data_IF_122842151671
#
_entry.id   IF_122842151671
#
_cell.length_a   1.000
_cell.length_b   1.000
_cell.length_c   1.000
_cell.angle_alpha   90.00
_cell.angle_beta   90.00
_cell.angle_gamma   90.00
#
_symmetry.space_group_name_H-M   'P 1'
#
loop_
_entity.id
_entity.type
_entity.pdbx_description
1 polymer ?
#
# COMPACT_ATOMS: atom_id res chain seq x y z
N UNK A 1 6.65 -23.84 1.74
CA UNK A 1 6.71 -24.47 2.93
C UNK A 1 6.51 -23.37 3.90
N UNK A 2 6.87 -21.92 4.18
CA UNK A 2 6.32 -20.90 4.63
C UNK A 2 5.14 -20.47 4.67
N UNK A 3 4.48 -20.56 3.43
CA UNK A 3 2.86 -19.87 3.04
C UNK A 3 2.33 -21.30 4.05
N UNK A 4 2.80 -22.21 3.35
CA UNK A 4 1.68 -23.75 3.90
C UNK A 4 1.69 -23.62 5.30
N UNK A 5 2.73 -22.97 6.18
CA UNK A 5 2.67 -22.95 7.22
C UNK A 5 1.85 -21.88 7.97
N UNK A 6 2.21 -20.77 7.39
CA UNK A 6 1.60 -19.22 7.60
C UNK A 6 -0.27 -19.62 7.42
N UNK A 7 -0.37 -20.56 6.82
CA UNK A 7 -2.07 -20.98 6.67
C UNK A 7 -2.75 -21.48 7.51
N UNK A 8 -1.84 -22.34 8.31
CA UNK A 8 -2.54 -22.95 9.73
C UNK A 8 -2.21 -22.13 10.48
N UNK A 9 -1.89 -20.78 11.01
CA UNK A 9 -1.46 -19.80 12.03
C UNK A 9 -2.55 -18.35 11.59
N UNK A 10 -2.96 -18.02 10.49
CA UNK A 10 -3.33 -16.74 10.17
C UNK A 10 -4.77 -17.13 10.57
N UNK A 11 -5.24 -15.53 11.31
CA UNK A 11 -6.76 -15.59 11.82
C UNK A 11 -7.35 -15.15 10.19
N UNK A 12 -8.57 -15.39 9.87
CA UNK A 12 -9.23 -14.34 9.35
C UNK A 12 -9.75 -12.93 9.38
N UNK A 13 -9.48 -12.54 8.18
CA UNK A 13 -9.64 -11.07 8.03
C UNK A 13 -8.17 -10.21 8.35
N UNK A 14 -6.95 -11.39 8.58
CA UNK A 14 -5.80 -10.94 8.67
C UNK A 14 -4.85 -10.06 8.00
N UNK A 15 -4.12 -9.42 7.84
CA UNK A 15 -2.85 -9.30 6.65
C UNK A 15 -2.36 -9.87 6.34
N UNK A 16 -2.11 -10.17 4.97
CA UNK A 16 -0.61 -10.85 4.67
C UNK A 16 -0.06 -9.93 4.12
N UNK A 17 1.75 -10.09 4.34
CA UNK A 17 2.36 -9.12 3.66
C UNK A 17 3.40 -10.04 2.63
N UNK A 18 3.64 -9.55 1.58
CA UNK A 18 4.88 -10.83 0.83
C UNK A 18 5.59 -9.69 0.53
N UNK A 19 7.10 -9.26 0.36
CA UNK A 19 7.80 -9.03 -0.22
C UNK A 19 9.11 -9.60 -0.75
N UNK A 20 9.06 -9.44 -2.08
CA UNK A 20 10.10 -10.58 -3.45
C UNK A 20 11.11 -9.47 -3.67
N UNK A 21 11.93 -9.79 -2.93
CA UNK A 21 13.29 -8.72 -3.49
C UNK A 21 14.67 -9.71 -3.92
N UNK A 22 14.98 -9.37 -5.30
CA UNK A 22 15.83 -10.26 -6.04
C UNK A 22 15.68 -9.94 -7.49
N UNK A 23 15.97 -10.73 -8.45
CA UNK A 23 16.32 -11.02 -9.59
C UNK A 23 14.98 -11.98 -10.20
N UNK A 24 13.85 -11.18 -11.30
CA UNK A 24 13.19 -12.02 -12.12
C UNK A 24 13.45 -12.52 -13.35
N UNK A 25 12.96 -12.86 -14.01
CA UNK A 25 13.19 -13.56 -15.20
C UNK A 25 11.97 -13.95 -15.95
N UNK A 26 11.72 -14.21 -16.77
CA UNK A 26 10.49 -14.54 -17.85
C UNK A 26 10.67 -15.84 -18.57
N UNK A 27 10.22 -16.95 -19.00
CA UNK A 27 10.68 -17.85 -19.89
C UNK A 27 9.75 -18.83 -20.44
N UNK A 28 9.55 -18.59 -21.46
CA UNK A 28 8.10 -19.39 -22.45
C UNK A 28 7.02 -18.64 -22.26
N UNK A 29 7.39 -17.40 -21.51
CA UNK A 29 5.86 -16.43 -21.36
C UNK A 29 5.50 -16.05 -19.54
N UNK A 30 6.15 -17.18 -18.86
CA UNK A 30 5.96 -17.56 -17.10
C UNK A 30 6.45 -16.61 -16.53
N UNK A 31 6.49 -15.24 -15.80
CA UNK A 31 7.58 -14.52 -15.12
C UNK A 31 7.26 -15.45 -14.12
N UNK A 32 8.88 -14.96 -13.32
CA UNK A 32 9.36 -15.80 -12.28
C UNK A 32 10.60 -14.83 -11.61
N UNK A 33 10.58 -15.44 -10.05
CA UNK A 33 11.12 -15.05 -9.30
C UNK A 33 12.25 -16.38 -8.71
N UNK A 34 14.15 -15.57 -9.02
CA UNK A 34 14.95 -16.68 -8.61
C UNK A 34 15.07 -16.40 -7.24
N UNK A 35 15.22 -17.99 -7.13
CA UNK A 35 15.25 -18.49 -5.57
C UNK A 35 16.37 -19.62 -5.22
N UNK A 36 16.53 -20.13 -3.90
CA UNK A 36 17.54 -21.14 -3.49
C UNK A 36 16.93 -22.25 -3.87
N UNK A 37 16.68 -23.03 -5.26
CA UNK A 37 16.26 -24.31 -5.72
C UNK A 37 14.95 -23.62 -7.04
N UNK A 38 14.43 -24.41 -6.86
CA UNK A 38 13.09 -23.88 -8.53
C UNK A 38 12.77 -22.67 -8.26
N UNK A 39 12.70 -22.05 -9.31
CA UNK A 39 12.56 -20.32 -9.85
C UNK A 39 10.84 -20.21 -9.96
N UNK A 40 10.18 -19.83 -8.28
CA UNK A 40 9.00 -19.46 -8.36
C UNK A 40 8.59 -18.56 -9.25
N UNK A 41 7.07 -19.20 -10.24
CA UNK A 41 6.32 -18.86 -11.19
C UNK A 41 5.33 -17.75 -10.68
N UNK A 42 4.61 -16.98 -11.45
CA UNK A 42 3.49 -16.41 -10.79
C UNK A 42 2.14 -16.84 -10.71
N UNK A 43 2.58 -17.91 -11.37
CA UNK A 43 1.22 -18.99 -10.94
C UNK A 43 1.30 -19.88 -10.33
N UNK A 44 2.26 -20.58 -9.64
CA UNK A 44 2.54 -21.27 -8.30
C UNK A 44 2.36 -20.04 -7.03
N UNK A 45 2.90 -18.88 -7.14
CA UNK A 45 2.45 -18.35 -6.39
C UNK A 45 0.70 -18.08 -6.27
N UNK A 46 0.08 -17.81 -6.80
CA UNK A 46 -1.04 -17.70 -7.18
C UNK A 46 -1.92 -18.96 -6.55
N UNK A 47 -1.55 -20.27 -6.70
CA UNK A 47 -1.93 -21.08 -6.24
C UNK A 47 -1.85 -21.50 -4.94
N UNK A 48 -0.61 -21.14 -4.13
CA UNK A 48 -0.21 -20.80 -2.92
C UNK A 48 -1.40 -19.85 -1.80
N UNK A 49 -1.45 -18.68 -2.73
CA UNK A 49 -2.41 -17.88 -2.08
C UNK A 49 -3.37 -17.91 -2.23
N UNK A 50 -4.21 -19.41 -2.84
CA UNK A 50 -5.85 -20.10 -3.00
C UNK A 50 -5.77 -19.89 -1.27
N UNK A 51 -4.68 -20.77 -0.87
CA UNK A 51 -5.29 -21.13 0.78
C UNK A 51 -5.59 -19.82 1.69
N UNK A 52 -5.52 -18.41 1.34
CA UNK A 52 -5.87 -17.74 2.34
C UNK A 52 -7.20 -16.89 1.17
N UNK A 53 -8.53 -17.31 1.77
CA UNK A 53 -9.63 -16.48 1.16
C UNK A 53 -9.79 -15.59 1.90
N UNK A 54 -9.73 -15.44 2.92
CA UNK A 54 -10.34 -14.56 3.96
C UNK A 54 -9.44 -13.02 4.23
N UNK A 55 -8.23 -13.47 3.93
CA UNK A 55 -7.30 -12.30 4.16
C UNK A 55 -7.21 -11.51 3.48
N UNK A 56 -6.65 -10.29 3.42
CA UNK A 56 -6.25 -9.26 2.82
C UNK A 56 -4.50 -9.35 2.46
N UNK A 57 -3.98 -9.40 1.21
CA UNK A 57 -3.05 -10.05 0.23
C UNK A 57 -2.17 -8.70 0.25
N UNK A 58 -1.67 -8.43 0.60
CA UNK A 58 -0.21 -7.41 0.50
C UNK A 58 1.35 -7.80 -0.79
N UNK A 59 0.86 -7.48 -1.84
CA UNK A 59 2.02 -8.50 -2.90
C UNK A 59 2.98 -7.48 -3.36
N UNK A 60 4.24 -7.05 -2.87
CA UNK A 60 4.91 -6.40 -3.03
C UNK A 60 6.54 -6.56 -4.09
N UNK A 61 6.19 -7.21 -5.23
CA UNK A 61 7.36 -7.56 -5.99
C UNK A 61 8.47 -6.81 -6.70
N UNK A 62 9.34 -6.31 -6.07
CA UNK A 62 10.42 -5.42 -5.75
C UNK A 62 11.64 -6.18 -7.07
N UNK A 63 11.45 -7.08 -8.24
CA UNK A 63 12.45 -7.85 -8.87
C UNK A 63 12.48 -7.65 -10.30
N UNK A 64 12.94 -7.31 -10.97
CA UNK A 64 13.11 -7.46 -12.46
C UNK A 64 12.33 -8.27 -13.07
N UNK A 65 11.75 -7.80 -14.44
CA UNK A 65 10.86 -8.90 -15.03
C UNK A 65 9.35 -8.97 -13.96
N UNK A 66 9.10 -7.90 -12.90
CA UNK A 66 7.79 -8.40 -12.18
C UNK A 66 6.60 -8.27 -12.85
N UNK A 67 6.36 -7.47 -13.36
CA UNK A 67 4.62 -7.06 -14.20
C UNK A 67 3.83 -8.06 -14.69
N UNK A 68 4.65 -8.94 -15.28
CA UNK A 68 3.52 -10.23 -15.81
C UNK A 68 2.94 -11.23 -14.36
N UNK A 69 3.33 -10.83 -13.48
CA UNK A 69 3.06 -10.96 -11.81
C UNK A 69 1.72 -10.52 -11.50
N UNK A 70 1.02 -9.75 -11.96
CA UNK A 70 0.08 -9.05 -11.55
C UNK A 70 -1.02 -9.71 -12.42
N UNK A 71 -1.61 -10.03 -13.33
CA UNK A 71 -2.48 -10.73 -13.51
C UNK A 71 -2.84 -12.30 -13.20
N UNK A 72 -1.95 -12.79 -12.50
CA UNK A 72 -2.00 -14.06 -11.86
C UNK A 72 -2.27 -13.57 -10.77
N UNK A 73 -2.05 -13.10 -10.03
CA UNK A 73 -1.98 -12.11 -8.28
C UNK A 73 -3.28 -11.56 -8.39
N UNK A 74 -3.90 -10.82 -9.78
CA UNK A 74 -5.26 -10.05 -8.94
C UNK A 74 -6.39 -10.41 -8.50
N UNK A 75 -7.03 -9.70 -7.41
CA UNK A 75 -8.21 -10.39 -7.59
C UNK A 75 -8.81 -9.29 -5.83
N UNK A 76 -10.09 -9.99 -5.28
CA UNK A 76 -10.17 -9.68 -4.32
C UNK A 76 -9.57 -9.15 -2.76
N UNK A 77 -9.46 -8.18 -2.21
CA UNK A 77 -8.99 -8.30 -1.31
C UNK A 77 -7.15 -8.03 -1.70
N UNK A 78 -6.78 -8.46 -2.57
CA UNK A 78 -5.37 -7.99 -3.07
C UNK A 78 -5.03 -6.82 -3.30
N UNK A 79 -3.62 -6.55 -2.81
CA UNK A 79 -3.05 -4.69 -3.37
C UNK A 79 -1.74 -6.04 -3.72
N UNK A 80 -1.73 -5.62 -5.55
CA UNK A 80 -0.27 -5.96 -6.27
C UNK A 80 0.59 -4.91 -6.66
N UNK A 81 1.97 -4.73 -6.26
CA UNK A 81 2.41 -3.38 -6.55
C UNK A 81 3.76 -4.73 -7.07
N UNK A 82 4.04 -3.98 -8.35
CA UNK A 82 5.02 -4.70 -9.05
C UNK A 82 6.54 -3.30 -9.25
N UNK A 83 7.70 -3.64 -9.98
CA UNK A 83 8.53 -2.65 -10.22
C UNK A 83 8.65 -2.61 -11.28
N UNK A 84 8.40 -3.30 -12.37
CA UNK A 84 8.25 -3.45 -13.78
C UNK A 84 6.67 -3.30 -14.55
N UNK A 85 6.46 -3.28 -15.78
CA UNK A 85 5.68 -3.32 -16.44
C UNK A 85 5.40 -4.25 -16.91
N UNK A 86 6.51 -5.57 -17.08
CA UNK A 86 6.40 -6.34 -18.11
C UNK A 86 7.64 -7.58 -17.82
N UNK A 87 7.52 -8.75 -18.25
CA UNK A 87 8.83 -9.54 -18.01
C UNK A 87 9.58 -9.30 -19.14
N UNK A 88 9.47 -8.54 -19.88
CA UNK A 88 10.59 -7.49 -20.61
C UNK A 88 11.87 -6.34 -20.22
N UNK A 89 11.25 -6.11 -19.27
CA UNK A 89 12.13 -5.20 -18.40
C UNK A 89 12.90 -5.64 -17.47
N UNK A 90 13.92 -6.10 -17.71
CA UNK A 90 15.42 -7.23 -16.86
C UNK A 90 16.04 -6.46 -16.36
N UNK A 91 16.44 -5.51 -17.05
CA UNK A 91 17.41 -4.22 -15.86
C UNK A 91 17.09 -4.40 -14.76
N UNK A 92 18.35 -3.88 -13.67
CA UNK A 92 18.14 -4.25 -12.31
C UNK A 92 17.33 -2.98 -11.75
N UNK A 93 16.35 -2.92 -11.19
CA UNK A 93 15.70 -2.21 -10.43
C UNK A 93 15.99 -1.21 -9.03
N UNK A 94 15.64 0.06 -10.11
CA UNK A 94 16.00 1.10 -8.93
C UNK A 94 14.74 1.10 -8.01
N UNK A 95 13.54 1.03 -8.43
CA UNK A 95 12.05 1.26 -7.68
C UNK A 95 12.37 0.62 -6.16
N UNK A 96 12.68 -0.39 -6.17
CA UNK A 96 12.15 -1.67 -4.85
C UNK A 96 12.98 -0.52 -3.59
N UNK A 97 14.57 -0.11 -4.18
CA UNK A 97 15.19 0.99 -2.86
C UNK A 97 14.64 1.67 -2.53
N UNK A 98 13.64 2.77 -3.65
CA UNK A 98 13.09 4.11 -3.22
C UNK A 98 11.80 3.71 -2.29
N UNK A 99 11.20 2.52 -2.91
CA UNK A 99 9.93 2.06 -2.18
C UNK A 99 10.05 2.00 -0.89
N UNK A 100 11.52 1.29 -0.43
CA UNK A 100 11.69 0.94 1.28
C UNK A 100 12.11 2.11 1.52
N UNK A 101 12.76 2.83 0.77
CA UNK A 101 12.87 4.84 1.80
C UNK A 101 12.06 5.08 1.77
N UNK A 102 10.46 4.74 1.01
CA UNK A 102 9.86 5.91 1.29
C UNK A 102 8.61 5.47 2.32
N UNK A 103 8.70 4.28 3.40
CA UNK A 103 8.19 3.59 3.87
C UNK A 103 8.89 4.42 5.78
N UNK A 104 10.19 5.28 5.30
CA UNK A 104 10.34 5.92 6.38
C UNK A 104 10.48 7.32 5.81
N UNK A 105 9.83 8.09 4.78
CA UNK A 105 10.65 8.75 4.65
C UNK A 105 9.22 10.26 5.05
N UNK A 106 9.68 11.53 5.29
CA UNK A 106 8.47 12.31 5.49
C UNK A 106 7.85 12.80 4.93
N UNK A 107 8.90 13.55 3.17
CA UNK A 107 8.69 14.00 2.05
C UNK A 107 7.70 12.29 1.37
N UNK A 108 7.32 11.29 2.10
CA UNK A 108 6.72 10.33 1.51
C UNK A 108 4.82 10.12 1.74
N UNK A 109 5.30 10.93 3.09
CA UNK A 109 3.20 11.38 3.65
C UNK A 109 3.31 12.48 2.99
N UNK A 110 2.39 12.16 1.64
CA UNK A 110 1.90 13.23 1.45
C UNK A 110 0.81 14.18 1.74
N UNK A 111 -0.08 13.14 2.33
CA UNK A 111 -1.29 13.71 3.24
C UNK A 111 -1.26 14.60 4.39
N UNK A 112 0.09 14.15 5.05
CA UNK A 112 0.51 14.59 6.33
C UNK A 112 -0.02 14.23 7.36
N UNK A 113 -0.54 12.57 7.35
CA UNK A 113 -1.25 11.92 8.36
C UNK A 113 -0.19 11.32 9.33
N UNK A 114 0.84 11.38 9.36
CA UNK A 114 2.45 10.90 10.17
C UNK A 114 2.74 9.31 9.56
N UNK A 115 1.82 9.02 8.37
CA UNK A 115 1.89 7.65 8.22
C UNK A 115 2.62 7.52 6.43
N UNK A 116 2.75 6.61 6.02
CA UNK A 116 3.06 6.32 4.76
C UNK A 116 2.48 5.11 4.24
N UNK A 117 1.32 5.48 3.39
CA UNK A 117 0.61 4.06 2.98
C UNK A 117 0.99 3.55 1.41
N UNK A 118 0.82 2.31 1.22
CA UNK A 118 1.27 1.91 0.30
C UNK A 118 1.40 2.73 -1.22
N UNK A 119 0.27 3.44 -1.14
CA UNK A 119 -0.36 4.85 -2.94
C UNK A 119 0.76 5.53 -2.59
N UNK A 120 0.99 5.68 -1.29
CA UNK A 120 1.96 6.82 -0.97
C UNK A 120 3.64 6.69 -1.34
N UNK A 121 4.00 5.26 -0.99
CA UNK A 121 5.53 4.75 -0.90
C UNK A 121 5.41 4.43 -2.60
N UNK A 122 4.54 3.75 -3.48
CA UNK A 122 4.50 3.52 -5.04
C UNK A 122 4.82 4.83 -5.58
N UNK A 123 4.06 6.43 -5.26
CA UNK A 123 4.08 7.51 -6.23
C UNK A 123 5.39 7.76 -5.46
N UNK A 124 5.91 8.09 -4.18
CA UNK A 124 7.26 8.32 -4.35
C UNK A 124 8.46 7.96 -4.66
N UNK A 125 8.01 6.34 -5.22
CA UNK A 125 9.39 5.56 -5.55
C UNK A 125 9.01 5.55 -7.26
N UNK A 126 7.94 5.73 -7.58
CA UNK A 126 8.08 6.39 -9.21
C UNK A 126 8.67 7.40 -9.69
N UNK A 127 8.28 8.57 -8.22
CA UNK A 127 8.92 9.84 -8.86
C UNK A 127 10.27 9.82 -8.70
N UNK A 128 10.86 9.16 -7.65
CA UNK A 128 12.07 9.21 -7.46
C UNK A 128 12.83 8.38 -8.40
N UNK A 129 12.31 7.18 -8.60
CA UNK A 129 13.08 6.09 -10.12
C UNK A 129 13.01 7.58 -11.53
N UNK A 130 12.26 7.80 -11.79
CA UNK A 130 11.66 8.61 -13.22
C UNK A 130 12.84 10.13 -12.65
N UNK A 131 13.06 11.02 -11.55
CA UNK A 131 14.44 11.82 -11.46
C UNK A 131 15.69 11.55 -11.74
N UNK A 132 16.10 10.00 -11.07
CA UNK A 132 17.30 9.43 -10.99
C UNK A 132 17.78 8.84 -12.69
N UNK A 133 16.44 8.70 -13.43
CA UNK A 133 16.98 8.51 -14.40
C UNK A 133 17.30 9.93 -15.96
N UNK A 134 16.32 10.76 -15.65
CA UNK A 134 16.85 12.15 -15.36
C UNK A 134 18.06 12.59 -15.41
N UNK A 135 18.56 12.71 -14.01
CA UNK A 135 19.62 12.94 -13.81
C UNK A 135 20.96 12.35 -14.17
N UNK A 136 21.09 11.16 -14.53
CA UNK A 136 21.41 10.25 -15.17
C UNK A 136 21.74 10.62 -16.44
N UNK A 137 20.39 11.15 -17.29
CA UNK A 137 20.74 11.43 -19.12
C UNK A 137 20.17 9.84 -19.48
N UNK A 138 19.83 9.03 -18.55
CA UNK A 138 19.43 7.45 -19.14
C UNK A 138 17.69 8.13 -19.48
N UNK A 139 17.44 6.89 -20.91
CA UNK A 139 15.66 6.36 -20.88
C UNK A 139 15.57 5.71 -19.44
N UNK A 140 14.01 6.19 -19.06
CA UNK A 140 13.53 5.03 -18.11
C UNK A 140 13.30 3.73 -18.80
N UNK A 141 13.70 2.49 -18.19
CA UNK A 141 14.14 1.66 -18.39
C UNK A 141 12.81 0.46 -17.58
N UNK A 142 12.44 1.12 -16.45
CA UNK A 142 11.52 0.06 -15.78
C UNK A 142 10.23 1.16 -14.92
N UNK A 143 9.13 0.55 -15.48
CA UNK A 143 7.88 1.32 -14.74
C UNK A 143 6.60 0.37 -13.70
N UNK A 144 6.97 0.45 -13.00
CA UNK A 144 6.00 0.60 -11.57
C UNK A 144 4.48 0.35 -12.18
N UNK A 145 4.04 -0.55 -11.94
CA UNK A 145 2.79 -0.99 -11.51
C UNK A 145 1.83 -1.40 -10.27
N UNK A 146 0.61 -0.93 -10.63
CA UNK A 146 0.05 -1.09 -9.31
C UNK A 146 -1.39 -1.69 -9.49
N UNK A 147 -1.92 -2.67 -8.73
CA UNK A 147 -3.43 -3.29 -9.33
C UNK A 147 -3.76 -3.67 -7.68
N UNK A 148 -5.12 -3.04 -7.40
CA UNK A 148 -5.91 -2.99 -6.23
C UNK A 148 -7.23 -3.07 -6.19
N UNK A 149 -7.72 -2.87 -7.16
CA UNK A 149 -9.30 -2.99 -7.71
C UNK A 149 -9.41 -4.52 -8.03
N UNK A 150 -8.55 -5.21 -8.47
CA UNK A 150 -9.00 -7.01 -8.83
C UNK A 150 -9.34 -7.25 -10.50
N UNK A 151 -9.05 -6.26 -11.44
CA UNK A 151 -9.40 -6.09 -12.70
C UNK A 151 -8.16 -7.34 -13.71
N UNK A 152 -7.13 -7.16 -12.97
CA UNK A 152 -5.74 -7.96 -13.42
C UNK A 152 -4.75 -7.01 -14.81
N UNK A 153 -5.15 -5.59 -14.28
CA UNK A 153 -4.69 -4.86 -15.30
C UNK A 153 -3.80 -3.58 -13.92
N UNK A 154 -2.68 -3.53 -13.33
CA UNK A 154 -1.52 -2.80 -12.81
C UNK A 154 -1.57 -1.52 -13.81
N UNK A 155 -1.74 -0.57 -13.17
CA UNK A 155 -1.93 0.76 -13.91
C UNK A 155 -0.53 1.73 -13.35
N UNK A 156 0.16 2.56 -14.15
CA UNK A 156 1.43 3.16 -13.60
C UNK A 156 0.90 4.52 -13.36
N UNK A 157 -0.21 5.33 -13.47
CA UNK A 157 -0.55 6.68 -13.06
C UNK A 157 -1.89 6.58 -12.58
N UNK A 158 -1.97 6.33 -11.07
CA UNK A 158 -2.82 6.08 -10.61
C UNK A 158 -3.64 7.03 -10.19
N UNK A 159 -5.12 6.74 -10.27
CA UNK A 159 -6.35 7.70 -10.02
C UNK A 159 -6.98 7.21 -8.89
N UNK A 160 -6.99 7.15 -8.07
CA UNK A 160 -7.49 6.42 -6.77
C UNK A 160 -9.49 6.82 -6.60
N UNK A 161 -9.69 7.62 -7.45
CA UNK A 161 -11.13 7.83 -7.74
C UNK A 161 -11.94 6.92 -8.82
N UNK A 162 -11.43 6.73 -9.70
CA UNK A 162 -11.67 5.56 -10.94
C UNK A 162 -11.40 4.67 -11.21
N UNK A 163 -10.08 4.13 -10.49
CA UNK A 163 -9.28 2.56 -10.86
C UNK A 163 -8.41 2.22 -9.20
N UNK A 164 -7.24 1.65 -9.61
CA UNK A 164 -6.67 1.64 -8.71
C UNK A 164 -6.21 2.86 -8.10
N UNK A 165 -5.57 2.37 -6.29
CA UNK A 165 -5.03 3.21 -5.58
C UNK A 165 -6.40 3.38 -4.60
N UNK A 166 -7.66 2.68 -4.54
CA UNK A 166 -8.82 3.00 -3.93
C UNK A 166 -8.13 2.54 -2.58
N UNK A 167 -7.81 1.16 -2.54
CA UNK A 167 -7.36 0.26 -1.24
C UNK A 167 -5.86 0.87 -0.81
N UNK A 168 -5.21 0.73 -1.75
CA UNK A 168 -3.83 0.77 -1.12
C UNK A 168 -3.09 2.47 -0.38
N UNK A 169 -3.99 3.29 -0.71
CA UNK A 169 -4.23 4.66 -0.10
C UNK A 169 -4.37 4.27 1.90
N UNK A 170 -5.07 3.39 2.15
CA UNK A 170 -5.34 2.79 3.67
C UNK A 170 -4.59 1.76 3.56
N UNK A 171 -4.27 1.21 2.97
CA UNK A 171 -2.79 0.16 3.36
C UNK A 171 -1.81 0.96 4.07
N UNK A 172 -1.33 0.16 4.79
CA UNK A 172 0.32 0.48 5.51
C UNK A 172 0.87 -0.38 5.93
N UNK A 173 1.85 -0.71 5.02
CA UNK A 173 3.27 -1.54 5.76
C UNK A 173 3.35 -1.69 6.86
N UNK A 174 3.58 -0.63 7.76
CA UNK A 174 4.04 -0.61 9.60
C UNK A 174 2.29 -1.52 9.69
N UNK A 175 2.72 -2.53 10.40
CA UNK A 175 1.65 -2.74 11.59
C UNK A 175 0.92 -1.76 12.59
N UNK A 176 -0.28 -0.81 12.04
CA UNK A 176 -0.43 0.20 13.08
C UNK A 176 0.30 0.28 14.34
N UNK A 177 1.61 1.01 14.09
CA UNK A 177 2.18 1.59 15.51
C UNK A 177 1.50 2.67 15.75
N UNK A 178 -0.14 2.13 15.58
CA UNK A 178 -1.74 2.93 16.69
C UNK A 178 -1.50 2.11 17.41
N UNK A 179 -1.55 0.66 16.90
CA UNK A 179 -2.19 -0.15 18.09
C UNK A 179 -0.69 -1.08 18.68
N UNK A 180 0.59 -0.58 18.48
CA UNK A 180 1.34 -0.98 19.32
C UNK A 180 1.71 0.52 19.81
N UNK A 181 1.60 1.53 19.18
CA UNK A 181 1.85 2.88 19.61
C UNK A 181 0.47 3.57 19.28
N UNK A 182 -0.36 2.91 20.52
CA UNK A 182 -0.97 3.99 21.56
C UNK A 182 -0.03 4.35 22.21
N UNK A 183 0.38 5.57 22.53
CA UNK A 183 1.84 6.14 23.11
C UNK A 183 1.06 5.31 24.68
N UNK A 184 2.22 4.92 25.06
CA UNK A 184 2.10 4.26 26.00
C UNK A 184 1.77 5.43 26.85
N UNK A 185 0.45 6.31 27.00
CA UNK A 185 0.19 7.28 27.08
C UNK A 185 -0.95 7.25 28.96
N UNK A 186 -0.29 7.25 29.99
CA UNK A 186 -1.53 7.09 31.12
C UNK A 186 -2.76 7.86 30.75
N UNK A 187 -2.54 9.00 30.16
CA UNK A 187 -3.12 9.70 29.96
C UNK A 187 -4.73 9.33 29.09
N UNK A 188 -6.29 9.01 29.69
CA UNK A 188 -7.16 8.32 29.66
C UNK A 188 -7.45 9.39 28.37
N UNK A 189 -7.87 10.35 28.54
CA UNK A 189 -8.57 11.28 27.25
C UNK A 189 -7.63 11.45 25.93
N UNK A 190 -6.16 11.39 26.64
CA UNK A 190 -5.81 11.40 25.04
C UNK A 190 -6.17 9.92 24.30
N UNK A 191 -6.21 8.81 24.96
CA UNK A 191 -6.65 7.89 24.90
C UNK A 191 -7.90 7.84 23.58
N UNK A 192 -8.93 8.38 24.29
CA UNK A 192 -10.08 8.94 24.11
C UNK A 192 -10.25 9.37 22.67
N UNK A 193 -9.25 10.78 22.95
CA UNK A 193 -8.96 11.16 21.45
C UNK A 193 -8.35 10.24 20.07
N UNK A 194 -7.35 9.20 19.99
CA UNK A 194 -7.42 8.74 19.21
C UNK A 194 -8.01 7.86 18.65
N UNK A 195 -9.24 6.91 19.62
CA UNK A 195 -10.14 6.11 19.36
C UNK A 195 -10.84 6.93 18.44
N UNK A 196 -11.42 8.09 18.81
CA UNK A 196 -12.44 8.98 18.01
C UNK A 196 -12.01 9.77 16.86
N UNK A 197 -10.63 10.09 16.66
CA UNK A 197 -9.82 9.88 15.79
C UNK A 197 -9.86 8.68 14.21
N UNK A 198 -9.60 7.25 15.09
CA UNK A 198 -9.71 6.47 13.80
C UNK A 198 -11.27 6.10 13.96
N UNK A 199 -12.53 6.30 14.81
CA UNK A 199 -13.36 6.41 14.04
C UNK A 199 -13.76 7.88 12.88
N UNK A 200 -13.40 8.90 13.63
CA UNK A 200 -13.45 9.74 11.97
C UNK A 200 -12.93 9.39 11.23
N UNK A 201 -12.16 8.50 10.79
CA UNK A 201 -10.83 8.39 9.46
C UNK A 201 -12.17 7.46 8.74
N UNK A 202 -12.47 6.51 9.61
CA UNK A 202 -13.36 5.20 9.50
C UNK A 202 -14.52 5.62 8.41
N UNK A 203 -15.29 6.58 9.88
CA UNK A 203 -17.01 7.74 8.65
C UNK A 203 -16.25 8.47 7.51
N UNK A 204 -14.98 8.89 7.27
CA UNK A 204 -15.26 9.81 6.11
C UNK A 204 -14.39 8.59 5.11
N UNK A 205 -14.00 7.35 5.31
CA UNK A 205 -14.00 6.40 4.34
C UNK A 205 -14.98 6.03 3.96
N UNK A 206 -15.80 5.51 4.50
CA UNK A 206 -17.31 4.92 4.28
C UNK A 206 -18.13 5.72 3.80
N UNK A 207 -18.31 7.11 3.85
CA UNK A 207 -18.84 8.54 3.22
C UNK A 207 -18.39 8.21 1.74
N UNK A 208 -16.84 8.37 1.62
CA UNK A 208 -16.33 8.56 0.41
C UNK A 208 -16.59 7.14 -0.76
N UNK A 209 -17.01 5.85 0.14
CA UNK A 209 -16.74 4.74 -0.66
C UNK A 209 -18.66 5.21 -1.11
N UNK A 210 -19.48 5.71 -0.47
CA UNK A 210 -20.96 5.82 -0.72
C UNK A 210 -20.94 7.13 -1.88
N UNK A 211 -20.48 7.80 -2.38
CA UNK A 211 -20.70 9.38 -3.08
C UNK A 211 -21.35 9.04 -4.12
N UNK A 212 -21.04 7.95 -4.95
CA UNK A 212 -21.50 7.75 -6.00
C UNK A 212 -23.24 7.30 -6.03
N UNK A 213 -23.77 6.76 -4.82
CA UNK A 213 -24.94 6.93 -4.22
C UNK A 213 -25.68 8.00 -3.74
N UNK A 214 -25.21 9.03 -3.61
CA UNK A 214 -25.49 10.00 -2.29
C UNK A 214 -25.87 11.19 -3.36
N UNK A 215 -26.53 11.73 -2.97
CA UNK A 215 -27.26 13.34 -3.39
C UNK A 215 -25.53 13.84 -3.49
N UNK A 216 -25.15 15.35 -4.41
CA UNK A 216 -23.58 15.63 -3.98
C UNK A 216 -23.97 16.84 -2.82
N UNK A 217 -24.91 17.62 -2.47
CA UNK A 217 -24.99 18.37 -1.52
C UNK A 217 -24.68 17.73 -0.32
N UNK A 218 -25.77 16.95 -0.08
CA UNK A 218 -25.88 16.02 1.02
C UNK A 218 -24.33 15.68 1.60
N UNK A 219 -23.52 14.95 0.35
CA UNK A 219 -22.47 14.45 0.30
C UNK A 219 -21.57 15.00 1.22
N UNK A 220 -21.52 16.34 0.31
CA UNK A 220 -20.71 17.59 0.93
C UNK A 220 -20.54 18.28 2.22
N UNK A 221 -22.37 18.04 2.56
CA UNK A 221 -22.27 18.50 4.07
C UNK A 221 -21.69 17.50 5.17
N UNK A 222 -22.28 15.95 4.80
CA UNK A 222 -21.73 15.18 5.62
C UNK A 222 -20.05 15.03 5.58
N UNK A 223 -19.49 15.40 4.46
CA UNK A 223 -18.34 15.53 4.26
C UNK A 223 -17.58 16.61 5.24
N UNK A 224 -17.90 17.76 5.34
CA UNK A 224 -17.68 19.27 5.78
C UNK A 224 -17.74 19.06 7.72
N UNK A 225 -18.63 18.24 7.98
CA UNK A 225 -19.02 18.00 9.31
C UNK A 225 -17.78 16.70 9.53
N UNK A 226 -17.74 15.54 8.84
CA UNK A 226 -16.45 14.95 9.35
C UNK A 226 -14.90 15.55 9.62
N UNK A 227 -14.67 16.09 8.19
CA UNK A 227 -13.57 16.62 8.09
C UNK A 227 -13.15 17.69 9.12
N UNK A 228 -14.27 18.13 9.51
CA UNK A 228 -14.13 19.77 10.64
C UNK A 228 -14.03 19.02 12.29
N UNK A 229 -14.54 17.77 12.50
CA UNK A 229 -14.83 17.05 13.63
C UNK A 229 -13.16 16.15 13.71
N UNK A 230 -12.64 15.61 12.29
CA UNK A 230 -11.18 14.87 12.08
C UNK A 230 -10.09 16.18 12.42
N UNK A 231 -10.16 17.41 12.36
CA UNK A 231 -9.33 18.36 12.28
C UNK A 231 -9.55 18.93 13.47
N UNK A 232 -10.55 18.56 14.55
CA UNK A 232 -10.37 19.52 16.08
C UNK A 232 -10.12 18.24 16.72
N UNK A 233 -10.25 16.63 16.56
CA UNK A 233 -9.42 15.93 17.29
C UNK A 233 -7.85 15.92 16.38
N UNK A 234 -7.10 15.95 15.59
CA UNK A 234 -5.89 16.46 15.46
C UNK A 234 -5.27 17.23 15.95
N UNK A 235 -6.34 18.98 16.40
CA UNK A 235 -5.57 20.07 16.91
C UNK A 235 -5.63 19.66 18.30
N UNK A 236 -6.32 18.70 19.19
CA UNK A 236 -6.48 18.96 20.74
C UNK A 236 -5.73 17.07 20.84
N UNK A 237 -5.15 16.20 20.21
CA UNK A 237 -4.10 15.91 20.36
C UNK A 237 -2.71 16.46 20.09
N UNK A 238 -2.40 16.89 18.72
CA UNK A 238 -1.44 18.05 19.01
C UNK A 238 -1.03 18.54 20.47
N UNK A 239 -2.15 19.33 21.15
CA UNK A 239 -2.26 20.14 21.89
C UNK A 239 -1.76 19.36 23.36
N UNK A 240 -1.69 18.20 23.06
CA UNK A 240 -1.65 17.69 24.36
C UNK A 240 -0.45 16.62 24.85
N UNK A 241 0.04 16.33 23.28
CA UNK A 241 1.16 15.57 23.24
C UNK A 241 2.35 16.64 23.10
N UNK A 242 1.75 18.22 23.22
CA UNK A 242 2.75 18.72 22.98
C UNK A 242 3.17 20.18 24.37
N UNK A 243 3.04 19.60 25.44
CA UNK A 243 2.47 20.80 26.70
C UNK A 243 3.85 20.43 27.84
N UNK A 244 4.57 21.74 27.98
CA UNK A 244 5.04 22.46 28.12
C UNK A 244 6.53 22.81 27.55
N UNK A 245 6.86 23.59 26.58
CA UNK A 245 8.02 24.17 26.93
C UNK A 245 8.41 24.74 28.02
N UNK A 246 9.14 24.39 29.17
CA UNK A 246 9.66 25.22 29.81
C UNK A 246 11.20 25.41 29.34
#
# INVERSE_FOLDING_TARGET
AVLAELASRVEPAARIVIVLIGHGSTIGGDARINLPGPDMTAQDCAALLAGFPTQEILLVNLASASGDWIGPLSGDRRVVVTATRSGTERDESLFGGYFVAALTAEEADTDKDGRVSILEAFEYAKAEVVRVYEQQNRLLSEHALLDDDGDGHGTHEIDPATGDGARSRSVFLAADSARQARPATDDPELQALYVERERLEGAVADLRARKNSMDPTTYETELERLLLALARANRDIRSREGGPSR
#
